data_IF_192056568832
#
_entry.id   IF_192056568832
#
_cell.length_a   1.000
_cell.length_b   1.000
_cell.length_c   1.000
_cell.angle_alpha   90.00
_cell.angle_beta   90.00
_cell.angle_gamma   90.00
#
_symmetry.space_group_name_H-M   'P 1'
#
loop_
_entity.id
_entity.type
_entity.pdbx_description
1 polymer ?
#
# COMPACT_ATOMS: atom_id res chain seq x y z
N UNK A 1 4.80 -32.46 -2.87
CA UNK A 1 3.16 -31.49 -2.64
C UNK A 1 2.14 -32.06 -4.05
N UNK A 2 1.41 -32.46 -3.82
CA UNK A 2 0.66 -32.00 -4.85
C UNK A 2 0.20 -30.01 -5.22
N UNK A 3 -0.03 -29.99 -6.35
CA UNK A 3 -0.33 -28.34 -6.79
C UNK A 3 -1.90 -28.70 -7.31
N UNK A 4 -2.88 -27.93 -6.59
CA UNK A 4 -4.28 -27.77 -6.98
C UNK A 4 -4.50 -26.34 -7.73
N UNK A 5 -4.91 -26.26 -8.90
CA UNK A 5 -5.12 -25.34 -9.45
C UNK A 5 -6.79 -24.44 -8.82
N UNK A 6 -7.06 -23.43 -7.79
CA UNK A 6 -8.08 -22.42 -7.79
C UNK A 6 -8.28 -20.96 -8.18
N UNK A 7 -9.72 -20.99 -8.70
CA UNK A 7 -10.37 -19.60 -9.61
C UNK A 7 -10.31 -18.91 -8.38
N UNK A 8 -9.41 -18.22 -7.66
CA UNK A 8 -9.69 -17.30 -7.08
C UNK A 8 -9.29 -15.88 -6.93
N UNK A 9 -9.61 -14.73 -6.45
CA UNK A 9 -9.06 -13.15 -6.35
C UNK A 9 -8.37 -13.57 -4.73
N UNK A 10 -7.59 -11.77 -5.09
CA UNK A 10 -7.53 -11.59 -3.43
C UNK A 10 -8.55 -11.32 -2.28
N UNK A 11 -9.43 -10.71 -3.20
CA UNK A 11 -10.99 -10.03 -2.34
C UNK A 11 -11.31 -11.51 -1.47
N UNK A 12 -11.50 -12.73 -2.22
CA UNK A 12 -11.44 -14.34 -1.41
C UNK A 12 -10.15 -14.88 -0.68
N UNK A 13 -8.99 -14.63 -0.47
CA UNK A 13 -7.97 -14.55 0.26
C UNK A 13 -7.79 -14.21 1.56
N UNK A 14 -8.63 -12.76 1.37
CA UNK A 14 -8.74 -12.22 3.23
C UNK A 14 -9.72 -12.44 3.97
N UNK A 15 -9.97 -12.97 4.97
CA UNK A 15 -11.04 -13.12 5.94
C UNK A 15 -11.71 -11.62 6.15
N UNK A 16 -13.49 -12.12 5.73
CA UNK A 16 -13.99 -10.69 6.15
C UNK A 16 -14.07 -10.23 7.60
N UNK A 17 -13.55 -10.70 8.48
CA UNK A 17 -13.54 -10.31 9.68
C UNK A 17 -11.99 -9.55 10.06
N UNK A 18 -10.91 -9.54 8.79
CA UNK A 18 -9.98 -9.10 9.18
C UNK A 18 -9.87 -7.95 9.43
N UNK A 19 -8.97 -7.33 10.38
CA UNK A 19 -8.56 -6.15 11.02
C UNK A 19 -8.47 -4.86 9.67
N UNK A 20 -7.58 -5.01 8.73
CA UNK A 20 -7.58 -4.61 7.33
C UNK A 20 -8.81 -4.29 6.74
N UNK A 21 -9.50 -4.97 6.73
CA UNK A 21 -11.05 -4.51 6.26
C UNK A 21 -11.89 -3.57 7.09
N UNK A 22 -11.85 -3.83 8.66
CA UNK A 22 -12.30 -2.91 8.69
C UNK A 22 -11.41 -1.63 9.14
N UNK A 23 -10.44 -0.93 9.34
CA UNK A 23 -9.35 0.13 8.52
C UNK A 23 -9.92 0.14 7.41
N UNK A 24 -10.37 -0.04 6.24
CA UNK A 24 -10.55 0.27 5.19
C UNK A 24 -11.78 0.79 5.13
N UNK A 25 -12.45 0.75 6.42
CA UNK A 25 -13.82 0.98 6.24
C UNK A 25 -14.08 2.16 7.08
N UNK A 26 -13.24 2.04 7.85
CA UNK A 26 -13.26 3.14 9.47
C UNK A 26 -12.49 4.39 8.71
N UNK A 27 -11.56 4.42 8.15
CA UNK A 27 -10.32 5.40 7.88
C UNK A 27 -10.28 5.55 6.63
N UNK A 28 -10.81 6.78 5.64
CA UNK A 28 -11.14 7.74 4.71
C UNK A 28 -9.82 8.45 4.05
N UNK A 29 -8.99 7.57 3.49
CA UNK A 29 -8.03 8.41 3.10
C UNK A 29 -8.05 9.23 1.35
N UNK A 30 -8.99 9.56 1.45
CA UNK A 30 -9.49 9.93 0.14
C UNK A 30 -8.23 11.85 -0.01
N UNK A 31 -8.69 12.33 1.29
CA UNK A 31 -8.21 13.26 1.36
C UNK A 31 -6.59 13.92 0.78
N UNK A 32 -6.03 12.74 1.08
CA UNK A 32 -4.05 12.49 0.81
C UNK A 32 -4.03 13.33 -1.00
N UNK A 33 -5.40 12.74 -1.58
CA UNK A 33 -5.21 12.79 -2.97
C UNK A 33 -5.41 14.61 -2.97
N UNK A 34 -6.30 15.00 -2.60
CA UNK A 34 -6.08 16.66 -2.41
C UNK A 34 -5.25 17.44 -2.10
N UNK A 35 -4.98 16.40 -0.90
CA UNK A 35 -3.39 16.94 -0.24
C UNK A 35 -1.96 17.23 -0.82
N UNK A 36 -2.39 16.09 -1.84
CA UNK A 36 -0.87 16.35 -2.86
C UNK A 36 -1.01 16.83 -4.59
N UNK A 37 -2.70 17.15 -4.59
CA UNK A 37 -2.74 17.76 -5.97
C UNK A 37 -1.99 18.69 -6.26
N UNK A 38 -1.70 19.83 -5.35
CA UNK A 38 -0.37 20.98 -5.53
C UNK A 38 0.81 20.67 -6.00
N UNK A 39 1.04 18.97 -5.86
CA UNK A 39 2.35 18.84 -5.97
C UNK A 39 2.62 18.46 -7.80
N UNK A 40 1.37 18.01 -8.05
CA UNK A 40 1.41 17.84 -9.78
C UNK A 40 1.35 19.38 -10.52
N UNK A 41 0.77 20.33 -9.94
CA UNK A 41 0.70 21.18 -10.44
C UNK A 41 1.69 22.31 -10.92
N UNK A 42 2.76 22.17 -9.76
CA UNK A 42 4.13 22.21 -9.79
C UNK A 42 5.42 21.80 -10.52
N UNK A 43 5.00 21.17 -11.68
CA UNK A 43 5.68 20.67 -12.15
C UNK A 43 6.74 18.90 -11.60
N UNK A 44 5.95 18.91 -10.47
CA UNK A 44 6.67 17.74 -10.23
C UNK A 44 6.75 16.39 -10.89
N UNK A 45 5.50 16.66 -11.95
CA UNK A 45 5.12 15.18 -12.75
C UNK A 45 4.53 14.47 -11.86
N UNK A 46 3.55 13.33 -12.56
CA UNK A 46 2.82 12.39 -11.66
C UNK A 46 4.04 11.58 -11.05
N UNK A 47 3.27 11.05 -9.66
CA UNK A 47 4.87 10.22 -9.10
C UNK A 47 4.52 9.04 -9.60
N UNK A 48 5.64 8.37 -9.37
CA UNK A 48 5.26 6.60 -9.63
C UNK A 48 4.48 5.77 -8.94
N UNK A 49 4.33 6.10 -7.79
CA UNK A 49 3.23 5.44 -6.61
C UNK A 49 2.16 6.69 -5.89
N UNK A 50 0.99 5.60 -6.77
CA UNK A 50 -0.49 6.39 -5.70
C UNK A 50 0.29 7.14 -4.37
N UNK A 51 -0.23 8.08 -3.86
CA UNK A 51 -0.01 8.78 -2.66
C UNK A 51 -0.74 8.09 -1.73
N UNK A 52 -1.88 7.37 -2.20
CA UNK A 52 -2.79 6.94 -0.91
C UNK A 52 -2.04 5.75 -0.62
N UNK A 53 -1.67 4.71 -1.49
CA UNK A 53 -0.97 3.81 -1.71
C UNK A 53 0.25 4.09 -0.61
N UNK A 54 1.59 4.81 -0.90
CA UNK A 54 2.50 5.29 -0.12
C UNK A 54 1.93 5.75 1.32
N UNK A 55 0.76 6.30 1.65
CA UNK A 55 0.38 6.41 3.18
C UNK A 55 0.28 5.20 3.53
N UNK A 56 -0.92 4.24 2.95
CA UNK A 56 -1.36 2.94 3.60
C UNK A 56 0.18 1.82 3.86
N UNK A 57 1.10 2.03 3.20
CA UNK A 57 2.42 1.29 3.10
C UNK A 57 2.93 1.69 4.34
N UNK A 58 3.23 2.75 4.74
CA UNK A 58 3.26 3.55 6.07
C UNK A 58 2.80 3.08 7.02
N UNK A 59 1.31 3.35 6.84
CA UNK A 59 0.84 3.27 8.21
C UNK A 59 0.46 1.55 8.40
N UNK A 60 0.66 1.12 7.16
CA UNK A 60 1.01 -0.74 8.07
C UNK A 60 2.29 -0.95 8.45
N UNK A 61 3.38 0.15 8.44
CA UNK A 61 4.45 -0.33 9.39
C UNK A 61 4.30 0.17 10.67
N UNK A 62 3.51 1.21 10.85
CA UNK A 62 3.20 1.62 12.15
C UNK A 62 2.41 0.94 12.80
N UNK A 63 0.90 0.25 12.53
CA UNK A 63 0.40 -0.44 12.93
C UNK A 63 0.78 -1.64 13.27
N UNK A 64 1.78 -2.38 12.17
CA UNK A 64 2.49 -3.93 12.62
C UNK A 64 3.61 -3.68 13.26
N UNK A 65 4.27 -2.62 13.66
CA UNK A 65 5.17 -2.27 14.53
C UNK A 65 6.50 -2.85 13.41
N UNK A 66 6.59 -2.90 12.37
CA UNK A 66 7.49 -2.96 11.13
C UNK A 66 8.55 -2.05 10.87
N UNK A 67 10.08 -2.30 11.60
CA UNK A 67 10.54 -1.31 11.85
C UNK A 67 11.44 -0.36 10.43
N UNK A 68 11.47 -1.12 9.13
CA UNK A 68 11.88 -0.13 8.34
C UNK A 68 11.31 -0.42 7.56
N UNK A 69 11.26 0.59 6.16
CA UNK A 69 10.32 0.53 5.14
C UNK A 69 10.74 -1.12 4.04
N UNK A 70 11.80 -1.38 4.12
CA UNK A 70 12.18 -2.82 3.43
C UNK A 70 11.58 -4.24 3.85
N UNK A 71 11.49 -4.13 5.54
CA UNK A 71 11.02 -4.99 5.97
C UNK A 71 9.34 -5.12 5.99
N UNK A 72 8.71 -3.76 5.92
CA UNK A 72 7.17 -3.63 4.77
C UNK A 72 7.59 -4.00 3.52
N UNK A 73 8.23 -3.54 2.89
CA UNK A 73 8.13 -4.19 1.89
C UNK A 73 7.82 -5.87 1.36
N UNK A 74 8.70 -6.41 2.57
CA UNK A 74 8.53 -7.81 2.26
C UNK A 74 7.73 -8.52 2.92
N UNK A 75 6.63 -7.33 4.23
CA UNK A 75 5.72 -8.31 4.37
C UNK A 75 4.68 -7.81 3.59
N UNK A 76 4.65 -6.97 2.64
CA UNK A 76 3.70 -6.75 1.59
C UNK A 76 3.71 -7.61 0.56
N UNK A 77 4.67 -8.10 0.28
CA UNK A 77 4.81 -9.33 -0.72
C UNK A 77 4.52 -10.10 0.03
N UNK A 78 4.70 -10.93 1.31
CA UNK A 78 3.96 -12.35 1.65
C UNK A 78 2.60 -12.29 1.76
N UNK A 79 2.15 -10.60 2.11
CA UNK A 79 1.11 -11.23 2.91
C UNK A 79 -0.61 -10.87 1.98
N UNK A 80 -1.40 -11.39 1.99
CA UNK A 80 -2.17 -11.30 0.88
C UNK A 80 -3.43 -10.14 1.33
N UNK A 81 -3.50 -9.80 2.75
CA UNK A 81 -3.74 -9.29 3.82
C UNK A 81 -3.27 -7.49 3.07
N UNK A 82 -1.94 -7.31 3.31
CA UNK A 82 -1.60 -6.57 3.30
C UNK A 82 -1.69 -5.86 1.67
N UNK A 83 -1.49 -6.84 0.77
CA UNK A 83 -1.83 -6.61 -0.28
C UNK A 83 -2.92 -5.91 -1.04
N UNK A 84 -4.47 -6.51 -0.33
CA UNK A 84 -5.55 -6.38 0.04
C UNK A 84 -5.70 -4.84 0.18
N UNK A 85 -5.09 -4.69 1.09
CA UNK A 85 -5.38 -3.23 1.95
C UNK A 85 -4.78 -2.06 1.00
N UNK A 86 -3.47 -2.66 0.49
CA UNK A 86 -2.97 -1.60 -0.42
C UNK A 86 -3.72 -1.51 -1.76
N UNK A 87 -4.35 -2.33 -2.47
CA UNK A 87 -4.62 -2.63 -3.93
C UNK A 87 -4.12 -2.98 -4.71
N UNK A 88 -3.34 -3.97 -4.60
CA UNK A 88 -2.20 -4.25 -5.28
C UNK A 88 -2.53 -6.07 -5.34
N UNK A 89 -2.96 -6.14 -6.76
CA UNK A 89 -3.64 -7.62 -7.04
C UNK A 89 -2.41 -8.61 -6.71
N UNK A 90 -2.83 -10.23 -6.82
CA UNK A 90 -1.77 -11.36 -6.36
C UNK A 90 -0.69 -10.91 -7.42
N UNK A 91 -0.58 -11.00 -8.66
CA UNK A 91 0.43 -10.98 -9.86
C UNK A 91 1.51 -9.81 -9.58
N UNK A 92 0.39 -8.57 -9.35
CA UNK A 92 1.12 -7.17 -9.07
C UNK A 92 2.56 -6.85 -7.79
N UNK A 93 3.70 -5.93 -8.50
CA UNK A 93 4.51 -5.73 -8.11
C UNK A 93 4.10 -5.15 -7.00
N UNK A 94 4.94 -5.48 -5.33
CA UNK A 94 4.71 -4.64 -4.33
C UNK A 94 5.86 -3.42 -4.78
N UNK A 95 5.56 -2.06 -4.52
CA UNK A 95 5.90 -1.04 -5.03
C UNK A 95 7.72 -1.01 -4.10
N UNK A 96 8.61 -0.32 -4.45
CA UNK A 96 10.00 -0.79 -3.80
C UNK A 96 10.25 0.37 -2.30
N UNK A 97 10.79 -0.40 -1.66
CA UNK A 97 11.15 0.22 -0.80
C UNK A 97 11.98 2.17 -0.63
N UNK A 98 12.77 1.68 -1.64
CA UNK A 98 13.59 2.82 -1.70
C UNK A 98 12.94 4.15 -2.88
N UNK A 99 11.83 4.05 -3.78
CA UNK A 99 10.69 4.62 -3.89
C UNK A 99 10.11 5.42 -2.82
N UNK A 100 9.42 4.51 -2.20
CA UNK A 100 9.06 5.46 -0.99
C UNK A 100 9.69 5.97 -0.26
N UNK A 101 10.75 5.42 0.10
CA UNK A 101 11.38 6.84 0.92
C UNK A 101 12.27 8.00 -0.08
N UNK A 102 12.25 7.93 -1.17
CA UNK A 102 12.57 9.10 -1.71
C UNK A 102 11.31 9.63 -2.05
N UNK A 103 9.98 9.57 -2.13
CA UNK A 103 8.68 10.22 -2.34
C UNK A 103 8.72 11.27 -0.75
N UNK A 104 8.83 10.19 0.53
CA UNK A 104 8.40 10.40 1.73
C UNK A 104 9.53 11.86 1.63
N UNK A 105 10.96 11.91 1.34
CA UNK A 105 12.00 12.45 1.38
C UNK A 105 11.61 13.92 0.65
N UNK A 106 10.82 13.69 -0.46
CA UNK A 106 10.46 14.84 -1.33
C UNK A 106 9.33 16.13 -0.18
N UNK A 107 10.30 17.39 -0.50
CA UNK A 107 9.29 18.61 0.38
C UNK A 107 8.55 19.55 -0.45
N UNK A 108 7.46 20.17 -0.63
CA UNK A 108 7.57 20.89 -1.43
C UNK A 108 7.85 22.04 -0.99
N UNK A 109 8.16 23.16 -1.95
CA UNK A 109 9.09 23.92 -1.59
C UNK A 109 8.29 24.92 -0.67
#
# INVERSE_FOLDING_TARGET
MQLKYHLVTIEDLVPQNHFLRKLETALDLSFVYKETAHLYSQGYGRPPIDPVIMVKYLLLGFLYGIPSERQIEQRCADSNAFRWYLGIDLDERVPDHSTISQLRRRKPA
#
